data_IF_204833110440
#
_entry.id   IF_204833110440
#
_cell.length_a   1.000
_cell.length_b   1.000
_cell.length_c   1.000
_cell.angle_alpha   90.00
_cell.angle_beta   90.00
_cell.angle_gamma   90.00
#
_symmetry.space_group_name_H-M   'P 1'
#
loop_
_entity.id
_entity.type
_entity.pdbx_description
1 polymer ?
#
# COMPACT_ATOMS: atom_id res chain seq x y z
N UNK A 1 13.44 -37.97 5.23
CA UNK A 1 13.62 -36.99 6.01
C UNK A 1 11.76 -35.67 6.00
N UNK A 2 11.46 -35.07 6.93
CA UNK A 2 9.81 -34.98 6.81
C UNK A 2 10.17 -33.22 6.77
N UNK A 3 9.97 -33.03 5.68
CA UNK A 3 9.79 -31.35 5.23
C UNK A 3 8.82 -30.40 6.35
N UNK A 4 9.77 -29.96 7.48
CA UNK A 4 8.45 -29.26 8.16
C UNK A 4 7.32 -27.74 7.72
N UNK A 5 6.45 -28.07 7.52
CA UNK A 5 5.73 -26.41 7.03
C UNK A 5 6.12 -25.54 7.56
N UNK A 6 6.84 -24.76 7.15
CA UNK A 6 6.43 -23.18 7.61
C UNK A 6 5.20 -23.02 7.97
N UNK A 7 4.44 -22.58 8.99
CA UNK A 7 3.07 -21.67 9.77
C UNK A 7 3.53 -20.21 9.33
N UNK A 8 2.59 -19.82 8.63
CA UNK A 8 2.56 -18.42 8.03
C UNK A 8 2.13 -17.70 8.78
N UNK A 9 2.63 -17.14 10.14
CA UNK A 9 1.75 -16.37 10.71
C UNK A 9 1.39 -15.02 10.34
N UNK A 10 -0.09 -14.93 9.94
CA UNK A 10 -0.09 -13.64 9.44
C UNK A 10 -0.68 -12.79 10.87
N UNK A 11 0.33 -11.70 10.63
CA UNK A 11 0.03 -10.60 11.80
C UNK A 11 -0.90 -10.14 11.44
N UNK A 12 -1.85 -9.85 12.19
CA UNK A 12 -3.16 -8.58 11.74
C UNK A 12 -2.70 -7.37 12.02
N UNK A 13 -2.69 -6.89 10.54
CA UNK A 13 -1.87 -5.85 10.08
C UNK A 13 -2.91 -4.81 11.03
N UNK A 14 -3.10 -3.87 12.17
CA UNK A 14 -3.38 -2.87 13.02
C UNK A 14 -3.15 -1.62 12.33
N UNK A 15 -4.32 -1.32 11.25
CA UNK A 15 -4.50 -0.25 10.52
C UNK A 15 -4.58 0.94 11.55
N UNK A 16 -3.66 1.53 11.84
CA UNK A 16 -3.97 2.94 12.69
C UNK A 16 -2.45 3.83 12.17
N UNK A 17 -2.79 5.20 12.78
CA UNK A 17 -2.04 5.85 12.35
C UNK A 17 -0.49 6.12 13.13
N UNK A 18 -0.13 6.01 14.32
CA UNK A 18 1.05 5.36 14.91
C UNK A 18 1.93 4.44 14.22
N UNK A 19 1.37 3.39 13.26
CA UNK A 19 2.06 2.40 12.89
C UNK A 19 2.00 2.79 10.89
N UNK A 20 1.88 3.99 10.49
CA UNK A 20 2.13 4.26 9.46
C UNK A 20 3.26 5.19 9.33
N UNK A 21 4.27 5.17 8.84
CA UNK A 21 5.15 5.77 8.74
C UNK A 21 5.43 6.98 8.21
N UNK A 22 5.88 8.54 8.37
CA UNK A 22 4.94 9.32 7.49
C UNK A 22 6.36 10.11 7.44
N UNK A 23 6.87 10.93 6.30
CA UNK A 23 7.79 11.63 6.12
C UNK A 23 7.42 12.05 4.50
N UNK A 24 8.74 13.29 4.13
CA UNK A 24 8.23 14.16 2.86
C UNK A 24 7.56 13.49 1.63
N UNK A 25 7.83 12.18 1.14
CA UNK A 25 7.60 11.49 0.00
C UNK A 25 5.51 10.86 0.01
N UNK A 26 5.51 11.01 1.46
CA UNK A 26 3.69 10.74 1.52
C UNK A 26 3.12 11.77 2.63
N UNK A 27 4.00 12.18 3.19
CA UNK A 27 3.08 13.45 4.45
C UNK A 27 1.88 14.27 3.93
N UNK A 28 2.10 14.47 2.17
CA UNK A 28 1.07 15.48 1.93
C UNK A 28 -0.65 14.35 1.23
N UNK A 29 0.03 13.36 1.26
CA UNK A 29 -1.35 12.28 1.17
C UNK A 29 -1.77 11.98 3.08
N UNK A 30 -0.73 11.78 3.40
CA UNK A 30 -1.53 11.53 4.68
C UNK A 30 -2.13 12.50 5.38
N UNK A 31 -1.32 14.06 5.66
CA UNK A 31 -1.98 15.06 5.89
C UNK A 31 -3.88 15.09 5.38
N UNK A 32 -4.20 15.02 3.82
CA UNK A 32 -5.02 15.51 3.52
C UNK A 32 -6.16 14.20 3.55
N UNK A 33 -5.28 12.80 3.65
CA UNK A 33 -6.28 11.94 4.09
C UNK A 33 -7.16 11.79 5.62
N UNK A 34 -6.01 12.29 6.14
CA UNK A 34 -6.46 12.07 7.90
C UNK A 34 -6.85 12.92 8.20
N UNK A 35 -6.49 14.44 7.99
CA UNK A 35 -6.57 15.92 8.68
C UNK A 35 -7.80 16.52 8.01
N UNK A 36 -8.11 16.53 6.56
CA UNK A 36 -8.21 17.03 5.62
C UNK A 36 -10.18 16.61 5.44
N UNK A 37 -11.10 16.97 5.68
CA UNK A 37 -12.31 16.21 4.91
C UNK A 37 -12.31 16.61 3.32
N UNK A 38 -11.44 15.74 2.92
CA UNK A 38 -12.06 16.09 0.76
C UNK A 38 -13.26 14.83 0.84
N UNK A 39 -13.99 15.13 -0.17
CA UNK A 39 -15.45 14.11 -0.42
C UNK A 39 -14.72 13.36 -1.50
N UNK A 40 -13.97 13.18 -2.15
CA UNK A 40 -13.44 12.33 -3.14
C UNK A 40 -12.00 12.80 -3.35
N UNK A 41 -11.11 11.77 -3.07
CA UNK A 41 -10.00 11.39 -3.38
C UNK A 41 -9.03 10.74 -4.36
N UNK A 42 -8.36 10.88 -5.13
CA UNK A 42 -7.38 9.74 -5.80
C UNK A 42 -6.48 9.89 -5.47
N UNK A 43 -5.91 8.15 -4.49
CA UNK A 43 -4.89 7.82 -3.95
C UNK A 43 -3.79 7.27 -4.98
N UNK A 44 -2.62 7.97 -5.65
CA UNK A 44 -1.90 6.65 -6.65
C UNK A 44 -0.31 6.60 -6.14
N UNK A 45 0.51 6.13 -6.25
CA UNK A 45 1.79 5.66 -6.11
C UNK A 45 2.92 4.56 -6.14
N UNK A 46 3.94 4.36 -6.06
CA UNK A 46 4.28 2.85 -6.55
C UNK A 46 3.85 1.65 -5.57
N UNK A 47 3.52 0.54 -6.32
CA UNK A 47 3.71 -0.65 -5.86
C UNK A 47 4.08 -0.88 -4.30
N UNK A 48 3.51 -1.55 -3.26
CA UNK A 48 4.10 -1.85 -2.11
C UNK A 48 4.33 -0.32 -1.31
N UNK A 49 3.90 1.01 -1.60
CA UNK A 49 4.24 2.06 -1.01
C UNK A 49 3.76 2.42 0.41
N UNK A 50 2.56 1.30 0.58
CA UNK A 50 1.28 1.54 1.64
C UNK A 50 -0.09 2.38 0.96
N UNK A 51 -0.79 2.22 0.05
CA UNK A 51 -1.44 2.75 -0.16
C UNK A 51 -2.72 1.91 0.55
N UNK A 52 -2.63 0.77 0.48
CA UNK A 52 -3.74 0.28 0.98
C UNK A 52 -3.71 0.14 2.45
N UNK A 53 -2.79 0.61 3.21
CA UNK A 53 -2.56 0.65 4.33
C UNK A 53 -2.90 2.25 4.57
N UNK A 54 -2.84 3.04 4.06
CA UNK A 54 -3.14 4.35 4.08
C UNK A 54 -4.54 4.58 4.18
N UNK A 55 -5.30 3.62 3.07
CA UNK A 55 -6.84 4.13 2.67
C UNK A 55 -7.73 2.60 3.97
N UNK A 56 -7.03 1.91 4.70
CA UNK A 56 -7.44 1.39 5.61
C UNK A 56 -7.61 2.11 6.22
N UNK A 57 -6.57 2.83 7.15
CA UNK A 57 -7.03 4.08 8.20
C UNK A 57 -7.87 5.19 7.79
N UNK A 58 -8.07 5.61 6.47
CA UNK A 58 -8.97 6.20 6.24
C UNK A 58 -10.48 5.54 6.08
N UNK A 59 -10.77 4.21 5.69
CA UNK A 59 -11.98 3.37 6.04
C UNK A 59 -11.96 3.62 7.38
N UNK A 60 -11.60 3.11 8.53
CA UNK A 60 -12.31 3.30 9.69
C UNK A 60 -11.97 4.42 10.13
N UNK A 61 -11.50 5.41 9.70
CA UNK A 61 -11.79 7.02 10.24
C UNK A 61 -13.04 7.42 9.76
N UNK A 62 -13.77 6.94 8.30
CA UNK A 62 -14.59 7.50 7.96
C UNK A 62 -16.08 6.78 8.06
N UNK A 63 -15.79 5.54 8.80
CA UNK A 63 -16.94 4.49 8.72
C UNK A 63 -17.44 3.83 7.46
N UNK A 64 -16.40 3.71 6.45
CA UNK A 64 -16.17 3.09 5.57
C UNK A 64 -16.85 1.71 4.72
N UNK A 65 -17.37 1.98 3.72
CA UNK A 65 -17.37 0.21 3.10
C UNK A 65 -16.33 0.36 1.84
N UNK A 66 -15.48 -1.08 1.89
CA UNK A 66 -14.21 -1.13 1.11
C UNK A 66 -15.17 -2.32 0.05
N UNK A 67 -14.96 -1.44 -1.65
CA UNK A 67 -15.82 -1.87 -2.82
C UNK A 67 -14.83 -3.56 -2.93
N UNK A 68 -15.85 -4.63 -2.79
CA UNK A 68 -15.32 -5.84 -2.70
C UNK A 68 -16.39 -6.45 -3.84
N UNK A 69 -16.47 -7.76 -4.40
CA UNK A 69 -17.13 -8.28 -5.39
C UNK A 69 -18.83 -8.12 -5.57
N UNK A 70 -19.19 -8.02 -4.02
CA UNK A 70 -20.56 -8.26 -3.46
C UNK A 70 -21.31 -6.31 -3.93
N UNK A 71 -20.86 -5.70 -4.74
CA UNK A 71 -20.97 -4.21 -4.21
C UNK A 71 -21.92 -3.68 -4.15
N UNK A 72 -23.49 -4.73 -4.87
CA UNK A 72 -24.85 -4.12 -4.68
C UNK A 72 -25.20 -4.12 -3.62
N UNK A 73 -24.52 -3.85 -1.81
CA UNK A 73 -24.53 -4.42 -0.74
C UNK A 73 -24.08 -2.73 -0.40
N UNK A 74 -23.31 -1.65 -1.65
CA UNK A 74 -22.80 -0.55 -0.98
C UNK A 74 -23.95 0.19 -1.54
N UNK A 75 -25.35 -0.01 -2.21
CA UNK A 75 -26.01 1.07 -2.34
C UNK A 75 -27.27 1.02 -1.83
N UNK A 76 -27.16 -0.26 -0.91
CA UNK A 76 -28.45 0.03 0.52
C UNK A 76 -28.01 0.81 1.85
N UNK A 77 -26.76 1.02 1.53
CA UNK A 77 -25.90 1.48 2.53
C UNK A 77 -25.26 2.73 2.15
N UNK A 78 -25.90 4.23 2.79
CA UNK A 78 -25.06 5.45 2.74
C UNK A 78 -24.11 5.43 3.17
N UNK A 79 -22.85 5.17 2.90
CA UNK A 79 -21.65 4.62 3.57
C UNK A 79 -20.43 5.59 2.76
N UNK A 80 -19.66 6.03 3.41
CA UNK A 80 -18.16 6.69 2.84
C UNK A 80 -17.80 5.60 1.81
N UNK A 81 -17.01 5.22 0.72
CA UNK A 81 -16.62 4.12 0.01
C UNK A 81 -15.19 3.93 -0.42
N UNK A 82 -14.20 3.38 -0.31
CA UNK A 82 -12.87 2.76 -0.96
C UNK A 82 -12.75 1.83 -1.97
N UNK A 83 -12.44 2.55 -3.01
CA UNK A 83 -11.62 1.45 -3.70
C UNK A 83 -10.20 1.28 -3.87
N UNK A 84 -10.10 -0.01 -3.20
CA UNK A 84 -8.54 -0.19 -3.05
C UNK A 84 -8.06 -1.02 -4.55
N UNK A 85 -7.28 -0.18 -4.79
CA UNK A 85 -6.37 -0.87 -6.19
C UNK A 85 -7.99 -1.00 -7.92
N UNK A 86 -7.82 0.40 -7.94
CA UNK A 86 -8.96 1.05 -9.47
C UNK A 86 -8.93 -0.27 -10.17
N UNK A 87 -7.55 -0.56 -10.85
CA UNK A 87 -7.31 -1.32 -11.76
C UNK A 87 -8.04 -2.53 -12.04
N UNK A 88 -7.71 -3.48 -10.75
CA UNK A 88 -8.85 -4.84 -10.75
C UNK A 88 -10.41 -4.56 -10.72
N UNK A 89 -11.15 -3.54 -11.04
CA UNK A 89 -12.55 -3.58 -11.11
C UNK A 89 -12.72 -3.30 -12.33
N UNK A 90 -14.03 -3.67 -13.12
CA UNK A 90 -14.86 -3.14 -14.19
C UNK A 90 -14.86 -1.75 -14.25
N UNK A 91 -15.15 -1.03 -15.44
CA UNK A 91 -15.03 0.25 -15.41
C UNK A 91 -16.63 0.98 -15.08
N UNK A 92 -17.59 -0.31 -15.62
CA UNK A 92 -19.23 -0.08 -15.28
C UNK A 92 -18.95 0.17 -13.88
N UNK A 93 -18.67 -0.89 -13.06
CA UNK A 93 -18.93 -1.07 -11.84
C UNK A 93 -18.29 0.08 -10.82
N UNK A 94 -17.47 1.19 -10.98
CA UNK A 94 -16.25 1.65 -10.83
C UNK A 94 -17.22 3.29 -11.15
N UNK A 95 -17.59 3.41 -12.59
CA UNK A 95 -18.56 4.57 -12.67
C UNK A 95 -19.92 4.51 -11.86
N UNK A 96 -20.61 3.34 -11.90
CA UNK A 96 -21.70 3.16 -10.55
C UNK A 96 -21.28 3.93 -9.46
N UNK A 97 -20.19 3.31 -8.99
CA UNK A 97 -19.82 3.86 -7.24
C UNK A 97 -19.72 5.22 -7.46
N UNK A 98 -19.09 5.60 -8.01
CA UNK A 98 -18.66 7.34 -8.62
C UNK A 98 -19.64 8.05 -8.46
N UNK A 99 -20.57 7.38 -9.25
CA UNK A 99 -22.15 8.29 -9.54
C UNK A 99 -22.83 8.38 -8.15
N UNK A 100 -22.67 7.04 -7.64
CA UNK A 100 -23.80 7.23 -6.20
C UNK A 100 -23.33 7.81 -5.00
N UNK A 101 -22.00 7.64 -5.20
CA UNK A 101 -21.30 8.52 -4.05
C UNK A 101 -21.35 10.13 -4.22
N UNK A 102 -21.21 10.87 -5.72
CA UNK A 102 -21.61 11.97 -5.86
C UNK A 102 -22.85 12.57 -6.18
N UNK A 103 -24.02 11.83 -6.00
CA UNK A 103 -25.03 11.81 -5.79
C UNK A 103 -26.06 11.84 -4.43
N UNK A 104 -25.25 11.30 -3.71
CA UNK A 104 -25.33 10.57 -2.22
C UNK A 104 -24.73 11.53 -1.13
N UNK A 105 -23.71 12.37 -1.75
CA UNK A 105 -22.85 13.35 -1.14
C UNK A 105 -21.93 12.89 -0.02
N UNK A 106 -21.60 11.44 -0.44
CA UNK A 106 -20.40 10.43 0.25
C UNK A 106 -19.06 9.91 -0.22
N UNK A 107 -18.23 10.56 0.70
CA UNK A 107 -16.68 10.30 0.37
C UNK A 107 -16.58 9.13 -0.28
N UNK A 108 -15.12 9.70 -0.98
CA UNK A 108 -14.96 8.05 -1.59
C UNK A 108 -13.31 8.58 -1.66
N UNK A 109 -12.87 7.18 -1.29
CA UNK A 109 -11.47 7.20 -1.95
C UNK A 109 -11.04 5.88 -2.88
N UNK A 110 -10.03 6.48 -3.85
CA UNK A 110 -9.72 5.38 -4.56
C UNK A 110 -8.22 5.19 -4.79
N UNK A 111 -7.87 4.04 -4.89
CA UNK A 111 -6.08 4.03 -4.88
C UNK A 111 -5.72 3.29 -6.40
N UNK A 112 -4.83 3.64 -6.76
CA UNK A 112 -4.22 2.72 -8.40
C UNK A 112 -2.85 2.98 -8.14
N UNK A 113 -2.03 1.98 -8.74
CA UNK A 113 -0.77 1.94 -8.90
C UNK A 113 -0.27 2.96 -10.40
N UNK A 114 -1.42 3.59 -10.95
CA UNK A 114 -1.27 4.37 -11.69
C UNK A 114 -1.93 5.80 -11.76
N UNK A 115 -1.29 7.01 -12.52
CA UNK A 115 -2.40 8.42 -12.63
C UNK A 115 -2.68 8.19 -12.98
N UNK A 116 -4.28 9.10 -13.19
CA UNK A 116 -5.51 8.94 -13.55
C UNK A 116 -5.03 9.37 -15.22
N UNK A 117 -4.19 9.74 -15.46
CA UNK A 117 -3.97 10.43 -17.20
C UNK A 117 -3.40 9.08 -17.98
N UNK A 118 -2.63 8.18 -17.10
CA UNK A 118 -1.93 7.11 -17.68
C UNK A 118 -2.65 5.85 -17.77
N UNK A 119 -4.08 5.74 -17.65
CA UNK A 119 -5.12 4.96 -17.42
C UNK A 119 -5.83 4.65 -18.41
N UNK A 120 -5.94 4.17 -19.57
CA UNK A 120 -6.74 3.95 -20.43
C UNK A 120 -8.02 3.61 -20.50
N UNK A 121 -9.24 4.71 -20.15
CA UNK A 121 -10.31 4.67 -19.98
C UNK A 121 -11.02 4.29 -21.10
N UNK A 122 -12.33 3.24 -20.90
CA UNK A 122 -13.47 3.12 -21.72
C UNK A 122 -14.43 4.17 -21.88
N UNK A 123 -14.70 4.46 -20.71
CA UNK A 123 -15.27 5.45 -20.26
C UNK A 123 -14.94 7.02 -20.13
N UNK A 124 -15.66 7.55 -21.15
CA UNK A 124 -14.35 9.10 -21.04
C UNK A 124 -14.73 10.04 -20.11
N UNK A 125 -16.51 9.70 -19.56
CA UNK A 125 -17.11 10.41 -18.40
C UNK A 125 -16.62 9.84 -17.37
N UNK A 126 -16.04 8.69 -16.63
CA UNK A 126 -15.97 7.88 -15.97
C UNK A 126 -14.25 9.43 -15.30
N UNK A 127 -13.41 9.32 -16.37
CA UNK A 127 -12.13 9.57 -16.72
C UNK A 127 -12.28 11.31 -16.31
N UNK A 128 -13.18 12.16 -16.96
CA UNK A 128 -13.71 13.05 -16.72
C UNK A 128 -13.53 13.76 -14.86
N UNK A 129 -14.60 12.61 -14.31
CA UNK A 129 -15.21 12.83 -13.14
C UNK A 129 -13.94 12.60 -12.12
N UNK A 130 -13.00 11.47 -12.47
CA UNK A 130 -11.81 10.98 -11.67
C UNK A 130 -10.86 12.69 -11.74
N UNK A 131 -10.51 13.01 -12.95
CA UNK A 131 -9.95 13.84 -13.05
C UNK A 131 -10.19 15.09 -11.53
N UNK A 132 -11.62 15.40 -11.60
CA UNK A 132 -11.76 16.49 -10.33
C UNK A 132 -11.31 15.91 -9.08
N UNK A 133 -11.94 15.00 -8.59
CA UNK A 133 -10.88 14.03 -7.28
C UNK A 133 -9.78 14.86 -6.77
N UNK A 134 -9.05 14.98 -5.62
CA UNK A 134 -7.99 15.64 -5.26
C UNK A 134 -7.14 14.38 -5.18
N UNK A 135 -6.36 14.62 -6.14
CA UNK A 135 -5.11 13.25 -6.62
C UNK A 135 -4.06 13.65 -5.59
N UNK A 136 -3.19 12.50 -5.09
CA UNK A 136 -2.83 12.63 -4.05
C UNK A 136 -2.11 11.37 -4.26
N UNK A 137 -0.21 11.90 -4.47
CA UNK A 137 0.52 11.23 -4.95
C UNK A 137 1.62 10.51 -3.86
N UNK A 138 2.07 9.45 -3.48
CA UNK A 138 2.99 8.54 -2.50
C UNK A 138 4.07 8.99 -3.45
N UNK A 139 5.71 9.62 -3.22
CA UNK A 139 6.37 9.42 -4.21
C UNK A 139 7.24 8.75 -4.04
N UNK A 140 8.20 8.45 -5.14
CA UNK A 140 9.37 7.03 -4.91
C UNK A 140 10.12 7.49 -3.47
N UNK A 141 10.67 5.88 -2.98
CA UNK A 141 11.13 6.39 -1.73
C UNK A 141 12.72 6.77 -1.46
N UNK A 142 12.65 8.22 -0.65
CA UNK A 142 13.77 8.38 -0.27
C UNK A 142 14.59 6.98 0.59
N UNK A 143 16.35 7.86 1.02
CA UNK A 143 17.02 6.69 1.64
C UNK A 143 16.36 6.29 3.11
N UNK A 144 15.87 7.53 3.53
CA UNK A 144 15.26 7.24 4.96
C UNK A 144 14.13 6.70 4.89
N UNK A 145 13.03 6.80 4.09
CA UNK A 145 11.71 5.73 3.80
C UNK A 145 12.48 4.37 3.67
N UNK A 146 13.24 4.14 2.86
CA UNK A 146 13.81 2.98 2.39
C UNK A 146 14.51 1.87 3.65
N UNK A 147 15.03 2.78 4.63
CA UNK A 147 15.79 2.26 6.10
C UNK A 147 14.86 1.60 6.76
N UNK A 148 14.02 2.61 7.15
CA UNK A 148 12.40 2.52 7.81
C UNK A 148 11.88 1.51 7.55
N UNK A 149 11.34 0.75 6.51
CA UNK A 149 10.67 -0.12 5.44
C UNK A 149 11.59 -1.05 5.61
N UNK A 150 12.47 -0.91 5.35
CA UNK A 150 13.59 -2.58 5.26
C UNK A 150 13.64 -2.81 7.06
N UNK A 151 14.14 -1.33 8.06
CA UNK A 151 14.25 -1.74 9.22
C UNK A 151 12.80 -2.86 9.73
N UNK A 152 11.43 -1.83 9.15
CA UNK A 152 10.29 -2.63 10.08
C UNK A 152 10.38 -4.20 9.43
N UNK A 153 10.67 -4.45 8.08
CA UNK A 153 10.22 -5.37 7.24
C UNK A 153 11.09 -6.48 8.09
N UNK A 154 11.99 -6.34 8.09
CA UNK A 154 13.37 -7.29 9.23
C UNK A 154 12.40 -7.94 10.28
N UNK A 155 12.08 -6.53 11.11
CA UNK A 155 11.86 -6.95 12.55
C UNK A 155 10.40 -7.81 12.63
N UNK A 156 9.54 -7.33 11.41
CA UNK A 156 8.55 -8.65 11.26
C UNK A 156 8.78 -9.89 10.90
N UNK A 157 9.69 -10.10 10.43
CA UNK A 157 10.54 -11.12 10.34
C UNK A 157 11.09 -11.72 10.83
N UNK A 158 11.22 -11.62 12.50
CA UNK A 158 11.96 -11.47 13.24
C UNK A 158 13.73 -11.86 12.92
N UNK A 159 14.04 -10.71 12.31
CA UNK A 159 15.80 -11.26 12.06
C UNK A 159 15.83 -9.85 13.13
N UNK A 160 17.07 -10.74 14.02
CA UNK A 160 18.09 -10.20 14.75
C UNK A 160 19.06 -9.28 13.51
N UNK A 161 19.13 -7.87 13.92
CA UNK A 161 20.54 -7.29 13.36
C UNK A 161 20.91 -6.76 14.00
N UNK A 162 22.11 -7.46 14.09
CA UNK A 162 23.44 -7.16 14.85
C UNK A 162 24.27 -6.22 13.99
N UNK A 163 24.30 -5.62 12.84
CA UNK A 163 25.16 -4.28 12.61
C UNK A 163 24.37 -3.48 11.59
N UNK A 164 24.84 -2.32 11.40
CA UNK A 164 23.90 -1.21 10.40
C UNK A 164 24.52 -1.12 9.05
N UNK A 165 25.64 -1.91 9.07
CA UNK A 165 26.27 -2.36 7.77
C UNK A 165 25.18 -3.25 6.47
N UNK A 166 24.92 -3.98 7.66
CA UNK A 166 23.51 -4.61 6.48
C UNK A 166 22.51 -3.93 5.75
N UNK A 167 22.52 -2.64 6.34
CA UNK A 167 21.37 -1.50 5.47
C UNK A 167 21.92 -1.01 4.21
N UNK A 168 23.73 -0.48 5.10
CA UNK A 168 24.23 -0.35 3.69
C UNK A 168 24.48 -0.56 2.43
N UNK A 169 24.97 -2.32 2.76
CA UNK A 169 24.73 -3.24 2.36
C UNK A 169 24.12 -3.80 0.97
N UNK A 170 22.93 -3.50 1.39
CA UNK A 170 21.31 -4.01 1.27
C UNK A 170 21.17 -2.93 0.16
N UNK A 171 20.84 -1.56 0.83
CA UNK A 171 20.59 -0.33 -0.45
C UNK A 171 21.70 0.08 -1.46
N UNK A 172 23.19 -0.52 -1.53
CA UNK A 172 24.05 0.12 -2.59
C UNK A 172 24.08 -1.15 -3.60
N UNK A 173 22.80 -1.87 -3.52
CA UNK A 173 23.14 -3.52 -4.28
C UNK A 173 21.43 -3.29 -5.21
N UNK A 174 21.00 -2.93 -4.22
CA UNK A 174 18.90 -3.29 -4.21
C UNK A 174 18.52 -2.12 -5.27
N UNK A 175 17.30 -1.86 -6.01
CA UNK A 175 16.94 -0.90 -6.97
C UNK A 175 16.24 -0.24 -5.78
N UNK A 176 16.24 1.24 -5.64
CA UNK A 176 15.92 1.90 -4.46
C UNK A 176 14.68 2.68 -4.62
N UNK A 177 13.40 1.34 -4.67
CA UNK A 177 11.94 1.28 -4.59
C UNK A 177 11.18 0.47 -3.14
N UNK A 178 10.18 0.79 -3.27
CA UNK A 178 9.71 -0.12 -2.12
C UNK A 178 9.31 -1.71 -2.45
N UNK A 179 9.48 -1.78 -3.92
CA UNK A 179 8.98 -3.53 -4.13
C UNK A 179 10.14 -4.29 -4.13
N UNK A 180 11.09 -3.81 -4.44
CA UNK A 180 12.58 -4.25 -4.64
C UNK A 180 12.67 -4.52 -2.73
N UNK A 181 12.56 -3.42 -1.94
CA UNK A 181 12.97 -3.64 -0.54
C UNK A 181 12.24 -4.72 -0.29
N UNK A 182 10.85 -4.65 -0.40
CA UNK A 182 10.01 -6.03 -0.08
C UNK A 182 10.35 -7.61 -0.53
N UNK A 183 10.72 -7.24 -2.02
CA UNK A 183 11.85 -8.88 -2.47
C UNK A 183 12.61 -9.02 -1.56
N UNK A 184 13.64 -8.32 -1.35
CA UNK A 184 14.58 -8.87 -0.92
C UNK A 184 14.79 -9.53 0.83
N UNK A 185 13.85 -8.76 1.34
CA UNK A 185 13.28 -9.35 2.67
C UNK A 185 12.69 -10.17 2.47
N UNK A 186 11.64 -10.55 1.54
CA UNK A 186 11.08 -12.19 1.40
C UNK A 186 12.17 -13.37 1.01
N UNK A 187 13.17 -12.84 -0.08
CA UNK A 187 13.71 -13.88 0.06
C UNK A 187 15.25 -14.27 0.73
N UNK A 188 15.40 -13.64 1.93
CA UNK A 188 15.94 -13.25 2.64
C UNK A 188 15.54 -14.07 3.83
N UNK A 189 14.52 -14.03 4.22
CA UNK A 189 13.20 -14.37 5.02
C UNK A 189 13.07 -16.22 4.37
N UNK A 190 12.82 -16.74 3.23
CA UNK A 190 13.22 -17.97 2.70
C UNK A 190 14.61 -18.65 2.70
N UNK A 191 15.66 -17.78 2.59
CA UNK A 191 16.80 -18.46 2.35
C UNK A 191 17.52 -18.82 4.15
N UNK A 192 16.88 -18.00 5.04
CA UNK A 192 17.05 -18.15 6.34
C UNK A 192 16.94 -18.86 7.08
N UNK A 193 15.46 -19.17 6.46
CA UNK A 193 14.27 -20.88 7.14
C UNK A 193 15.13 -21.79 6.64
N UNK A 194 15.49 -22.02 5.32
CA UNK A 194 16.42 -22.90 4.27
C UNK A 194 17.67 -23.71 5.27
N UNK A 195 18.16 -22.70 5.04
CA UNK A 195 19.54 -22.36 5.66
C UNK A 195 20.00 -22.96 7.25
N UNK A 196 18.32 -22.74 7.98
CA UNK A 196 18.64 -22.19 9.59
C UNK A 196 19.70 -21.16 10.12
N UNK A 197 20.16 -20.30 9.08
CA UNK A 197 21.03 -19.11 9.52
C UNK A 197 20.57 -18.16 10.21
N UNK A 198 20.94 -17.08 10.49
CA UNK A 198 20.96 -15.60 10.65
C UNK A 198 21.63 -14.90 10.02
N UNK A 199 20.44 -13.65 9.76
CA UNK A 199 20.61 -12.12 8.77
C UNK A 199 22.43 -11.97 8.89
N UNK A 200 22.98 -12.53 8.04
CA UNK A 200 24.27 -11.99 8.24
C UNK A 200 25.09 -11.23 6.38
N UNK A 201 26.16 -10.38 6.17
CA UNK A 201 26.34 -10.38 5.31
C UNK A 201 26.44 -11.37 4.06
N UNK A 202 27.01 -12.47 4.78
CA UNK A 202 27.43 -13.62 4.06
C UNK A 202 26.38 -13.91 3.26
N UNK A 203 25.40 -14.48 4.13
CA UNK A 203 23.74 -14.78 3.13
C UNK A 203 22.94 -14.00 2.62
N UNK A 204 23.25 -12.46 2.79
CA UNK A 204 22.52 -11.43 1.84
C UNK A 204 23.38 -11.32 0.46
N UNK A 205 24.64 -12.14 0.51
CA UNK A 205 25.44 -12.25 -1.01
C UNK A 205 25.06 -13.34 -1.56
N UNK A 206 24.31 -14.22 -0.66
CA UNK A 206 23.68 -15.47 -1.90
C UNK A 206 22.63 -15.26 -2.51
N UNK A 207 21.90 -13.58 -2.32
CA UNK A 207 20.91 -13.16 -2.96
C UNK A 207 20.96 -12.21 -3.83
N UNK A 208 21.96 -11.62 -3.64
CA UNK A 208 22.19 -10.09 -4.15
C UNK A 208 23.91 -10.76 -5.08
#
# INVERSE_FOLDING_TARGET
MSKQKSFSYHFKNIYNESNFFVNKTNFNCFNSLINNNNNHSFLFGPNKSGKSFLSQIWLKKNNGLELKENFELLLDYKKNVLIDELLLFDEEKIFFVVNNCILNNLNLLITSSKKINEINFKFKDLSSRLKTFSNLEIEQPDDEMLITILTKLLVEKQFIINSNDIFEYILRRVDRSYEAIHDIVNKLDVLSLEKKRQLTIPLIKEIL
#
